data_IF_341436178019
#
_entry.id   IF_341436178019
#
_cell.length_a   1.000
_cell.length_b   1.000
_cell.length_c   1.000
_cell.angle_alpha   90.00
_cell.angle_beta   90.00
_cell.angle_gamma   90.00
#
_symmetry.space_group_name_H-M   'P 1'
#
loop_
_entity.id
_entity.type
_entity.pdbx_description
1 polymer ?
#
# COMPACT_ATOMS: atom_id res chain seq x y z
N UNK A 1 12.00 -7.75 6.80
CA UNK A 1 11.56 -7.50 8.26
C UNK A 1 10.65 -8.48 8.19
N UNK A 2 9.28 -8.46 7.96
CA UNK A 2 8.07 -9.48 8.08
C UNK A 2 8.16 -11.02 7.76
N UNK A 3 9.21 -11.37 6.64
CA UNK A 3 9.47 -12.66 5.97
C UNK A 3 10.53 -12.66 7.43
N UNK A 4 11.95 -11.88 7.85
CA UNK A 4 12.83 -12.45 8.59
C UNK A 4 12.27 -12.57 9.97
N UNK A 5 11.01 -12.52 10.64
CA UNK A 5 10.17 -12.12 12.15
C UNK A 5 9.76 -13.56 11.86
N UNK A 6 9.34 -14.11 10.99
CA UNK A 6 8.85 -15.35 10.44
C UNK A 6 9.99 -16.55 10.34
N UNK A 7 11.21 -16.25 9.95
CA UNK A 7 12.63 -16.87 10.09
C UNK A 7 12.82 -17.37 8.59
N UNK A 8 11.93 -16.76 8.13
CA UNK A 8 12.20 -17.14 6.35
C UNK A 8 13.06 -16.08 5.58
N UNK A 9 13.84 -17.39 5.32
CA UNK A 9 15.45 -16.44 4.90
C UNK A 9 15.33 -15.96 3.11
N UNK A 10 15.16 -17.14 2.42
CA UNK A 10 14.93 -17.25 1.06
C UNK A 10 13.32 -17.45 0.31
N UNK A 11 13.57 -17.68 -0.61
CA UNK A 11 12.02 -18.10 -1.15
C UNK A 11 11.54 -17.71 -2.68
N UNK A 12 10.37 -17.60 -3.51
CA UNK A 12 10.14 -16.43 -4.42
C UNK A 12 9.13 -15.70 -3.58
N UNK A 13 9.17 -14.49 -4.61
CA UNK A 13 8.24 -13.51 -3.88
C UNK A 13 7.61 -12.75 -5.06
N UNK A 14 5.93 -13.04 -5.52
CA UNK A 14 5.33 -12.46 -6.77
C UNK A 14 4.74 -10.92 -6.77
N UNK A 15 5.02 -10.22 -7.53
CA UNK A 15 4.92 -8.57 -7.74
C UNK A 15 3.45 -8.74 -8.70
N UNK A 16 2.02 -8.28 -8.31
CA UNK A 16 0.96 -7.91 -9.10
C UNK A 16 1.07 -6.52 -9.29
N UNK A 17 1.17 -5.79 -10.35
CA UNK A 17 1.52 -4.42 -10.56
C UNK A 17 0.31 -4.28 -11.56
N UNK A 18 -0.14 -2.58 -11.84
CA UNK A 18 -1.25 -1.89 -12.63
C UNK A 18 -1.12 -2.23 -14.00
N UNK A 19 0.35 -1.54 -14.41
CA UNK A 19 0.92 -2.24 -15.77
C UNK A 19 2.63 -1.42 -15.99
N UNK A 20 2.81 -1.60 -16.90
CA UNK A 20 4.47 -1.03 -17.10
C UNK A 20 4.37 0.09 -17.76
N UNK A 21 3.55 0.98 -17.74
CA UNK A 21 3.74 2.24 -18.65
C UNK A 21 3.55 3.38 -17.79
N UNK A 22 2.57 3.80 -16.78
CA UNK A 22 2.63 4.68 -15.73
C UNK A 22 3.87 4.91 -15.10
N UNK A 23 4.48 6.14 -14.87
CA UNK A 23 5.46 6.30 -13.83
C UNK A 23 5.50 6.35 -12.56
N UNK A 24 4.16 6.37 -11.88
CA UNK A 24 4.09 5.23 -10.45
C UNK A 24 3.89 4.01 -10.60
N UNK A 25 3.46 3.14 -11.20
CA UNK A 25 3.47 1.81 -11.39
C UNK A 25 5.23 1.20 -11.79
N UNK A 26 5.82 2.10 -12.21
CA UNK A 26 7.36 1.50 -13.05
C UNK A 26 7.94 1.76 -11.42
N UNK A 27 8.06 3.09 -10.69
CA UNK A 27 8.61 3.54 -9.89
C UNK A 27 8.32 2.75 -8.59
N UNK A 28 7.25 2.31 -8.00
CA UNK A 28 6.76 1.83 -6.96
C UNK A 28 7.06 0.08 -7.29
N UNK A 29 7.18 -0.52 -8.38
CA UNK A 29 8.04 -2.02 -8.90
C UNK A 29 9.34 -1.95 -8.58
N UNK A 30 10.28 -0.72 -8.96
CA UNK A 30 11.72 -0.47 -9.08
C UNK A 30 12.10 -0.21 -7.53
N UNK A 31 11.50 0.87 -6.88
CA UNK A 31 11.90 0.77 -5.21
C UNK A 31 11.60 -0.81 -4.34
N UNK A 32 10.66 -1.29 -4.86
CA UNK A 32 10.44 -2.41 -4.36
C UNK A 32 11.70 -3.50 -4.47
N UNK A 33 11.57 -3.38 -6.03
CA UNK A 33 13.07 -4.90 -6.28
C UNK A 33 14.10 -4.22 -5.69
N UNK A 34 14.34 -2.86 -5.09
CA UNK A 34 15.96 -2.57 -5.18
C UNK A 34 16.04 -2.97 -3.78
N UNK A 35 14.95 -3.14 -3.01
CA UNK A 35 15.24 -3.30 -1.17
C UNK A 35 15.37 -4.51 -1.26
N UNK A 36 15.50 -5.75 -2.21
CA UNK A 36 15.55 -6.91 -2.63
C UNK A 36 17.00 -7.08 -3.20
N UNK A 37 17.96 -6.17 -3.32
CA UNK A 37 19.04 -6.42 -3.99
C UNK A 37 19.84 -7.18 -3.00
N UNK A 38 20.55 -7.65 -3.84
CA UNK A 38 21.62 -8.63 -2.51
C UNK A 38 21.07 -9.70 -1.52
N UNK A 39 19.98 -9.69 -1.11
CA UNK A 39 18.97 -10.85 -0.52
C UNK A 39 18.91 -12.03 -1.24
N UNK A 40 19.01 -13.21 -0.49
CA UNK A 40 18.45 -15.01 -1.25
C UNK A 40 17.47 -15.02 -1.88
N UNK A 41 16.16 -13.90 -2.09
CA UNK A 41 14.84 -13.86 -2.11
C UNK A 41 15.01 -13.77 -4.01
N UNK A 42 13.98 -14.61 -4.74
CA UNK A 42 13.89 -14.37 -5.75
C UNK A 42 12.48 -13.49 -6.06
N UNK A 43 12.54 -12.22 -6.89
CA UNK A 43 12.03 -11.82 -7.38
C UNK A 43 10.92 -12.20 -8.70
N UNK A 44 9.61 -12.88 -8.51
CA UNK A 44 9.19 -13.66 -9.97
C UNK A 44 9.20 -12.52 -10.95
N UNK A 45 8.52 -12.66 -12.16
CA UNK A 45 8.16 -11.67 -13.18
C UNK A 45 6.89 -11.17 -12.61
N UNK A 46 6.93 -10.04 -12.92
CA UNK A 46 5.49 -9.28 -12.83
C UNK A 46 4.39 -9.32 -13.51
N UNK A 47 3.19 -9.61 -12.97
CA UNK A 47 2.34 -9.83 -13.53
C UNK A 47 1.03 -8.31 -13.69
N UNK A 48 0.46 -8.16 -14.30
CA UNK A 48 -0.41 -7.00 -14.62
C UNK A 48 -1.99 -6.96 -14.42
N UNK A 49 -2.34 -6.45 -13.63
CA UNK A 49 -3.96 -6.61 -13.59
C UNK A 49 -4.25 -5.61 -13.65
N UNK A 50 -3.90 -4.39 -14.38
CA UNK A 50 -4.99 -3.22 -14.69
C UNK A 50 -5.81 -2.61 -13.84
N UNK A 51 -5.86 -2.51 -12.69
CA UNK A 51 -6.39 -2.13 -11.63
C UNK A 51 -7.07 -2.81 -11.03
N UNK A 52 -7.26 -4.15 -11.59
CA UNK A 52 -8.72 -4.76 -11.56
C UNK A 52 -8.62 -5.80 -10.36
N UNK A 53 -9.21 -6.02 -9.23
CA UNK A 53 -8.99 -6.54 -7.98
C UNK A 53 -9.53 -8.36 -8.01
N UNK A 54 -10.38 -8.45 -8.86
CA UNK A 54 -10.57 -9.37 -9.54
C UNK A 54 -9.62 -10.31 -10.25
N UNK A 55 -8.64 -9.95 -10.98
CA UNK A 55 -7.79 -10.40 -12.22
C UNK A 55 -5.92 -10.19 -11.15
N UNK A 56 -6.68 -9.40 -9.97
CA UNK A 56 -5.16 -9.60 -9.35
C UNK A 56 -5.43 -10.48 -8.46
N UNK A 57 -6.22 -10.90 -7.84
CA UNK A 57 -6.49 -12.16 -7.12
C UNK A 57 -6.22 -13.11 -8.21
N UNK A 58 -6.84 -13.50 -9.20
CA UNK A 58 -6.54 -14.48 -10.19
C UNK A 58 -5.00 -14.52 -9.98
N UNK A 59 -4.28 -13.82 -10.34
CA UNK A 59 -2.69 -13.69 -10.11
C UNK A 59 -1.91 -14.02 -9.00
N UNK A 60 -2.49 -13.38 -7.98
CA UNK A 60 -2.26 -13.73 -6.34
C UNK A 60 -2.28 -15.32 -6.29
N UNK A 61 -3.39 -16.00 -6.68
CA UNK A 61 -3.77 -17.04 -6.58
C UNK A 61 -2.41 -18.23 -7.34
N UNK A 62 -2.18 -17.92 -8.78
CA UNK A 62 -1.63 -18.45 -9.27
C UNK A 62 0.13 -18.37 -8.42
N UNK A 63 0.15 -17.25 -8.00
CA UNK A 63 2.07 -17.08 -6.93
C UNK A 63 1.89 -18.21 -6.36
N UNK A 64 0.75 -18.30 -4.99
CA UNK A 64 0.62 -19.23 -4.34
C UNK A 64 0.53 -20.68 -4.32
N UNK A 65 0.09 -20.51 -5.90
CA UNK A 65 0.15 -22.03 -6.31
C UNK A 65 1.59 -22.86 -6.65
N UNK A 66 2.51 -21.56 -7.09
CA UNK A 66 3.98 -22.02 -7.38
C UNK A 66 4.26 -21.44 -6.12
N UNK A 67 4.13 -21.39 -4.72
CA UNK A 67 4.90 -22.00 -3.65
C UNK A 67 5.60 -20.83 -3.28
N UNK A 68 4.99 -19.57 -3.21
CA UNK A 68 5.52 -17.90 -2.75
C UNK A 68 5.69 -17.71 -1.58
N UNK A 69 6.40 -16.98 -0.94
CA UNK A 69 6.43 -16.72 0.45
C UNK A 69 5.96 -15.27 0.76
N UNK A 70 5.74 -14.94 -0.30
CA UNK A 70 5.36 -12.81 -0.46
C UNK A 70 4.79 -12.75 -1.40
N UNK A 71 3.41 -11.51 -2.01
CA UNK A 71 3.04 -11.22 -3.13
C UNK A 71 3.23 -9.43 -2.26
N UNK A 72 3.64 -8.82 -3.56
CA UNK A 72 3.05 -7.23 -3.23
C UNK A 72 2.18 -6.98 -4.48
N UNK A 73 1.50 -5.92 -4.03
CA UNK A 73 0.41 -5.53 -4.98
C UNK A 73 1.08 -4.00 -4.77
N UNK A 74 0.66 -3.20 -5.94
CA UNK A 74 1.84 -1.85 -6.31
C UNK A 74 0.79 -0.74 -6.20
N UNK A 75 -0.60 -1.08 -6.03
CA UNK A 75 -1.91 -0.52 -5.95
C UNK A 75 -3.23 -0.86 -5.33
N UNK A 76 -3.91 0.31 -5.07
CA UNK A 76 -5.09 -0.52 -4.82
C UNK A 76 -5.98 -1.76 -5.00
N UNK A 77 -5.87 -1.67 -6.23
CA UNK A 77 -6.57 -3.05 -6.95
C UNK A 77 -6.07 -4.20 -6.83
N UNK A 78 -4.46 -4.06 -6.96
CA UNK A 78 -3.24 -5.35 -6.95
C UNK A 78 -3.65 -5.46 -5.46
N UNK A 79 -3.48 -4.73 -4.20
CA UNK A 79 -3.15 -5.06 -2.77
C UNK A 79 -4.36 -5.66 -2.72
N UNK A 80 -5.64 -5.07 -2.84
CA UNK A 80 -6.92 -5.89 -2.83
C UNK A 80 -7.44 -7.35 -2.82
N UNK A 81 -6.94 -7.57 -4.57
CA UNK A 81 -6.57 -8.79 -5.10
C UNK A 81 -5.52 -9.62 -4.15
N UNK A 82 -4.34 -9.32 -3.67
CA UNK A 82 -3.42 -9.79 -3.18
C UNK A 82 -4.17 -10.36 -1.96
N UNK A 83 -4.69 -9.49 -1.12
CA UNK A 83 -5.10 -9.90 0.44
C UNK A 83 -6.26 -10.70 -0.02
N UNK A 84 -7.26 -10.76 -0.96
CA UNK A 84 -8.60 -11.73 -1.01
C UNK A 84 -7.70 -13.02 -1.49
N UNK A 85 -6.54 -13.62 -2.23
CA UNK A 85 -6.21 -14.32 -2.62
C UNK A 85 -5.65 -14.71 -1.16
N UNK A 86 -4.48 -14.61 -0.35
CA UNK A 86 -4.14 -14.96 0.88
C UNK A 86 -5.15 -15.33 1.62
N UNK A 87 -6.55 -14.74 1.72
CA UNK A 87 -7.51 -14.92 2.71
C UNK A 87 -8.22 -15.99 2.52
N UNK A 88 -8.26 -16.10 0.84
CA UNK A 88 -9.07 -17.17 0.50
C UNK A 88 -8.18 -18.70 0.42
N UNK A 89 -6.62 -18.56 0.47
CA UNK A 89 -5.74 -19.95 0.25
C UNK A 89 -5.51 -20.41 2.02
N UNK A 90 -6.30 -19.60 3.19
CA UNK A 90 -6.22 -19.76 4.17
C UNK A 90 -4.66 -20.23 4.92
N UNK A 91 -4.03 -19.31 3.98
CA UNK A 91 -2.41 -19.52 4.72
C UNK A 91 -2.04 -18.38 5.59
N UNK A 92 -1.58 -18.61 6.99
CA UNK A 92 -0.90 -17.74 7.84
C UNK A 92 0.96 -17.90 7.20
N UNK A 93 1.02 -18.27 6.29
CA UNK A 93 2.59 -18.40 5.90
C UNK A 93 2.84 -16.93 5.40
N UNK A 94 2.13 -16.99 4.03
CA UNK A 94 2.70 -15.79 3.31
C UNK A 94 1.94 -14.38 3.27
N UNK A 95 3.23 -13.78 2.87
CA UNK A 95 3.49 -11.96 3.40
C UNK A 95 3.01 -11.68 2.22
N UNK A 96 1.48 -11.04 2.89
CA UNK A 96 1.12 -9.73 1.41
C UNK A 96 1.42 -8.78 2.14
N UNK A 97 1.99 -7.60 1.25
CA UNK A 97 2.11 -5.70 0.83
C UNK A 97 1.59 -5.30 -0.12
N UNK A 98 0.76 -4.38 0.29
CA UNK A 98 0.30 -3.67 -0.38
C UNK A 98 0.77 -1.95 -0.73
N UNK A 99 -0.41 -1.37 -1.46
CA UNK A 99 -0.30 0.28 -1.59
C UNK A 99 -1.41 0.47 -1.64
N UNK A 100 -1.92 2.09 -1.17
CA UNK A 100 -2.81 2.78 -0.77
C UNK A 100 -3.57 2.54 0.30
N UNK A 101 -4.70 3.47 0.31
CA UNK A 101 -5.33 2.90 1.98
C UNK A 101 -6.81 3.46 1.20
N UNK A 102 -7.51 2.12 1.79
CA UNK A 102 -9.25 2.58 1.76
C UNK A 102 -9.29 1.56 2.80
N UNK A 103 -10.48 1.60 3.34
CA UNK A 103 -11.25 0.46 4.50
C UNK A 103 -11.44 -0.94 3.73
N UNK A 104 -11.39 -1.10 2.36
CA UNK A 104 -11.19 -2.63 2.23
C UNK A 104 -9.23 -2.92 2.58
N UNK A 105 -8.20 -2.06 2.42
CA UNK A 105 -6.99 -2.27 2.12
C UNK A 105 -6.86 -2.57 4.10
N UNK A 106 -7.36 -1.44 4.97
CA UNK A 106 -7.66 -1.49 6.33
C UNK A 106 -8.20 -2.95 6.91
N UNK A 107 -9.30 -3.59 6.14
CA UNK A 107 -10.03 -4.50 6.66
C UNK A 107 -9.08 -5.54 6.95
N UNK A 108 -8.06 -5.56 5.95
CA UNK A 108 -7.39 -6.83 5.30
C UNK A 108 -6.00 -6.74 5.81
N UNK A 109 -6.17 -5.95 6.37
CA UNK A 109 -4.51 -5.52 7.49
C UNK A 109 -5.00 -6.04 9.27
N UNK A 110 -6.09 -5.41 9.25
CA UNK A 110 -6.70 -5.90 10.54
C UNK A 110 -6.77 -7.37 10.53
N UNK A 111 -7.51 -7.87 9.81
CA UNK A 111 -7.61 -9.50 9.32
C UNK A 111 -6.24 -10.31 9.57
N UNK A 112 -5.09 -9.79 8.93
CA UNK A 112 -4.06 -9.82 8.93
C UNK A 112 -3.30 -10.72 7.43
N UNK A 113 -4.22 -10.39 6.37
CA UNK A 113 -4.25 -11.11 5.09
C UNK A 113 -3.14 -10.24 4.30
N UNK A 114 -2.65 -8.79 5.24
CA UNK A 114 -1.97 -7.86 4.27
C UNK A 114 -1.20 -7.19 6.08
N UNK A 115 0.14 -7.85 5.96
CA UNK A 115 1.02 -6.73 6.95
C UNK A 115 1.17 -5.41 7.00
N UNK A 116 1.63 -4.96 5.58
CA UNK A 116 1.08 -3.14 5.52
C UNK A 116 0.67 -2.69 4.45
N UNK A 117 0.97 -1.81 4.01
CA UNK A 117 0.40 -0.78 2.51
C UNK A 117 0.80 0.16 2.83
N UNK A 118 1.62 0.86 2.06
CA UNK A 118 2.06 2.37 1.86
C UNK A 118 1.18 3.36 1.35
N UNK A 119 0.44 4.16 2.44
CA UNK A 119 -0.54 5.20 1.96
C UNK A 119 0.21 6.17 1.56
N UNK A 120 -0.09 7.05 0.46
CA UNK A 120 0.00 8.36 0.23
C UNK A 120 -0.67 9.60 1.14
N UNK A 121 0.04 11.06 0.97
CA UNK A 121 -0.79 11.79 1.63
C UNK A 121 -1.50 12.45 0.63
N UNK A 122 -2.78 12.53 0.36
CA UNK A 122 -3.89 12.78 -0.54
C UNK A 122 -4.24 14.05 -0.23
N UNK A 123 -3.69 14.51 0.92
CA UNK A 123 -4.31 16.05 1.88
C UNK A 123 -3.25 16.90 1.35
N UNK A 124 -1.86 16.53 1.56
CA UNK A 124 -0.83 16.87 1.23
C UNK A 124 -0.55 17.79 -0.03
N UNK A 125 -0.92 16.62 -1.30
CA UNK A 125 -0.55 16.44 -2.85
C UNK A 125 -1.79 17.76 -2.84
N UNK A 126 -3.06 17.60 -2.72
CA UNK A 126 -4.28 18.30 -2.90
C UNK A 126 -3.94 20.09 -2.75
N UNK A 127 -3.41 20.29 -1.09
CA UNK A 127 -3.67 21.59 -0.65
C UNK A 127 -2.04 21.94 -1.80
N UNK A 128 -0.86 21.37 -1.45
CA UNK A 128 0.34 21.93 -2.47
C UNK A 128 0.00 21.82 -3.63
N UNK A 129 -0.52 21.19 -4.62
CA UNK A 129 -1.07 21.39 -5.96
C UNK A 129 -1.87 22.79 -6.35
N UNK A 130 -3.00 23.25 -5.08
CA UNK A 130 -3.42 24.39 -5.78
C UNK A 130 -2.83 25.47 -4.59
N UNK A 131 -1.73 25.60 -4.07
CA UNK A 131 -0.87 26.57 -3.88
C UNK A 131 0.10 27.02 -4.97
N UNK A 132 0.57 25.67 -5.53
CA UNK A 132 1.34 25.76 -7.20
C UNK A 132 0.37 26.52 -8.04
N UNK A 133 -0.43 25.97 -8.16
CA UNK A 133 -1.29 26.69 -9.24
C UNK A 133 -1.84 28.28 -9.17
N UNK A 134 -2.00 28.51 -7.41
CA UNK A 134 -2.18 30.41 -7.70
C UNK A 134 -0.91 31.29 -7.77
N UNK A 135 0.02 30.38 -7.36
CA UNK A 135 1.55 31.07 -7.27
C UNK A 135 1.94 30.90 -9.21
N UNK A 136 1.63 30.20 -9.68
CA UNK A 136 2.09 29.86 -10.99
C UNK A 136 0.91 31.47 -11.87
N UNK A 137 -0.19 31.51 -11.56
CA UNK A 137 -1.00 32.21 -12.24
C UNK A 137 -0.81 33.62 -11.43
N UNK A 138 0.04 34.01 -10.36
CA UNK A 138 0.40 35.38 -10.16
C UNK A 138 2.25 35.62 -10.88
N UNK A 139 2.31 34.24 -11.41
CA UNK A 139 3.41 34.64 -13.13
C UNK A 139 5.07 34.19 -11.54
N UNK A 140 4.51 33.69 -10.29
CA UNK A 140 6.03 33.31 -9.63
C UNK A 140 6.67 32.24 -10.07
N UNK A 141 7.89 32.24 -10.37
CA UNK A 141 8.57 30.77 -10.37
C UNK A 141 8.44 29.65 -9.37
N UNK A 142 7.82 28.66 -10.55
CA UNK A 142 7.91 27.03 -9.15
C UNK A 142 9.40 26.49 -9.10
N UNK A 143 10.04 27.14 -9.57
CA UNK A 143 11.74 26.30 -9.01
C UNK A 143 12.00 25.24 -9.84
N UNK A 144 10.65 24.50 -10.47
CA UNK A 144 10.94 23.30 -10.96
C UNK A 144 10.87 21.63 -9.98
N UNK A 145 11.16 21.89 -8.71
CA UNK A 145 11.31 21.18 -7.90
C UNK A 145 10.11 19.94 -7.87
N UNK A 146 10.47 18.84 -7.63
CA UNK A 146 9.61 17.71 -7.00
C UNK A 146 9.63 18.35 -5.65
N UNK A 147 8.29 18.20 -5.03
CA UNK A 147 8.25 18.35 -4.12
C UNK A 147 7.14 16.64 -3.29
N UNK A 148 8.43 16.38 -2.51
CA UNK A 148 7.68 14.72 -1.92
C UNK A 148 7.06 15.88 -0.59
N UNK A 149 5.64 14.47 -0.97
CA UNK A 149 4.44 14.41 0.01
C UNK A 149 4.77 13.55 1.43
N UNK A 150 5.55 12.49 1.24
CA UNK A 150 5.67 11.39 1.93
C UNK A 150 4.50 10.37 1.59
N UNK A 151 5.18 9.05 2.47
CA UNK A 151 4.20 8.05 2.34
C UNK A 151 4.37 7.46 3.45
N UNK A 152 2.96 6.78 4.40
CA UNK A 152 2.97 6.69 5.76
C UNK A 152 3.21 5.01 5.71
N UNK A 153 3.46 3.95 6.42
CA UNK A 153 2.98 2.83 6.16
C UNK A 153 2.00 2.48 7.68
N UNK A 154 0.89 1.49 7.08
CA UNK A 154 0.06 1.31 7.82
C UNK A 154 0.45 -0.11 7.83
N UNK A 155 0.23 -0.23 9.18
CA UNK A 155 -0.25 -1.91 9.53
C UNK A 155 -1.16 -1.65 11.13
N UNK A 156 -1.28 -3.04 11.65
CA UNK A 156 -2.46 -3.04 12.33
C UNK A 156 -2.06 -2.56 13.70
N UNK A 157 -0.66 -2.18 14.15
CA UNK A 157 -0.91 -1.06 15.40
C UNK A 157 -1.13 0.08 15.11
N UNK A 158 -0.54 0.86 13.54
CA UNK A 158 -0.48 2.00 13.49
C UNK A 158 -2.33 2.43 13.17
N UNK A 159 -3.30 1.63 12.78
CA UNK A 159 -4.68 1.48 12.47
C UNK A 159 -5.30 2.02 14.00
N UNK A 160 -4.91 0.43 14.90
CA UNK A 160 -5.26 0.77 16.05
C UNK A 160 -5.08 2.59 17.27
N UNK A 161 -3.92 2.73 16.91
CA UNK A 161 -3.37 4.43 17.01
C UNK A 161 -4.40 5.19 16.31
N UNK A 162 -5.07 5.20 15.47
CA UNK A 162 -5.62 6.15 14.63
C UNK A 162 -6.96 5.99 14.96
N UNK A 163 -7.62 5.05 15.19
CA UNK A 163 -9.13 4.72 15.43
C UNK A 163 -8.85 5.32 17.27
N UNK A 164 -8.04 5.43 17.94
CA UNK A 164 -8.05 5.95 19.35
C UNK A 164 -8.53 7.66 19.05
N UNK A 165 -7.43 8.19 18.09
CA UNK A 165 -7.70 9.46 18.06
C UNK A 165 -9.29 9.90 17.50
N UNK A 166 -9.48 9.01 16.58
CA UNK A 166 -10.82 9.50 15.71
C UNK A 166 -11.63 9.39 16.57
N UNK A 167 -11.92 8.34 17.86
CA UNK A 167 -13.01 8.13 18.84
C UNK A 167 -12.74 9.11 19.99
N UNK A 168 -11.59 9.63 20.47
CA UNK A 168 -11.13 11.34 21.12
C UNK A 168 -11.92 12.30 20.94
N UNK A 169 -11.21 12.82 19.54
CA UNK A 169 -12.18 13.92 18.47
C UNK A 169 -13.58 13.75 18.41
N UNK A 170 -14.20 12.60 18.29
CA UNK A 170 -15.61 12.74 17.83
C UNK A 170 -16.11 12.66 19.42
N UNK A 171 -15.82 12.63 20.67
CA UNK A 171 -16.33 12.47 21.80
C UNK A 171 -16.11 14.06 22.22
N UNK A 172 -15.19 14.52 21.71
CA UNK A 172 -14.53 16.03 22.77
C UNK A 172 -15.74 17.10 21.22
N UNK A 173 -16.04 16.78 20.41
CA UNK A 173 -17.15 17.41 19.48
C UNK A 173 -18.67 17.14 19.90
N UNK A 174 -18.90 16.27 20.56
CA UNK A 174 -20.65 16.07 21.19
C UNK A 174 -20.84 16.57 22.63
N UNK A 175 -19.79 16.83 23.20
CA UNK A 175 -19.18 17.82 24.48
C UNK A 175 -19.70 19.50 23.97
N UNK A 176 -18.95 19.49 23.10
CA UNK A 176 -19.27 20.86 22.54
C UNK A 176 -20.74 21.64 22.12
N UNK A 177 -21.62 20.23 21.66
CA UNK A 177 -23.01 20.78 21.48
C UNK A 177 -24.10 20.65 22.53
N UNK A 178 -24.00 20.39 23.67
CA UNK A 178 -24.74 20.20 25.05
C UNK A 178 -24.55 21.59 25.27
N UNK A 179 -23.39 22.13 25.16
CA UNK A 179 -23.40 23.52 26.21
C UNK A 179 -23.95 25.13 25.23
N UNK A 180 -24.27 25.10 24.27
CA UNK A 180 -25.14 26.14 23.70
C UNK A 180 -26.71 26.06 23.79
#
# INVERSE_FOLDING_TARGET
KALEDKGVKDGSIGIVNINNSTNTAIQREAGFREAFEGTDYELLETQFCEGDAAKAQTIAENYITEGVVGIYGTNEGASTGVGNAIKASGSDEIIGVGFDKSDTLKGLIEDGYLVCTMAQNPDQMGKLGVQACIKALNGEDLGGEVTDTGVSVLTKESLAEDGVEETEEAADADDAEEET
#
